data_IF_736667174491
#
_entry.id   IF_736667174491
#
_cell.length_a   1.000
_cell.length_b   1.000
_cell.length_c   1.000
_cell.angle_alpha   90.00
_cell.angle_beta   90.00
_cell.angle_gamma   90.00
#
_symmetry.space_group_name_H-M   'P 1'
#
loop_
_entity.id
_entity.type
_entity.pdbx_description
1 polymer ?
#
# COMPACT_ATOMS: atom_id res chain seq x y z
N UNK A 1 2.35 -19.08 -22.74
CA UNK A 1 1.40 -18.02 -22.00
C UNK A 1 1.29 -18.74 -20.54
N UNK A 2 2.20 -17.48 -19.56
CA UNK A 2 2.00 -17.94 -18.41
C UNK A 2 1.42 -16.46 -17.81
N UNK A 3 -0.37 -16.83 -17.30
CA UNK A 3 -0.73 -15.58 -16.88
C UNK A 3 -1.71 -15.88 -15.72
N UNK A 4 -1.29 -16.48 -14.46
CA UNK A 4 -1.85 -17.51 -13.42
C UNK A 4 -1.01 -17.13 -12.15
N UNK A 5 -0.04 -16.74 -12.12
CA UNK A 5 1.05 -17.13 -10.74
C UNK A 5 1.39 -16.07 -10.16
N UNK A 6 1.95 -14.92 -11.39
CA UNK A 6 2.15 -13.06 -10.92
C UNK A 6 1.36 -12.75 -9.81
N UNK A 7 -0.26 -12.76 -10.32
CA UNK A 7 -1.18 -11.66 -9.69
C UNK A 7 -1.64 -12.54 -8.18
N UNK A 8 -1.51 -13.29 -8.05
CA UNK A 8 -2.00 -14.09 -6.72
C UNK A 8 -0.80 -13.84 -5.59
N UNK A 9 0.45 -13.51 -6.36
CA UNK A 9 1.83 -13.43 -5.45
C UNK A 9 2.01 -12.08 -5.32
N UNK A 10 1.88 -11.47 -6.16
CA UNK A 10 1.96 -9.92 -5.63
C UNK A 10 0.23 -9.51 -4.92
N UNK A 11 -1.11 -10.11 -4.41
CA UNK A 11 -2.11 -9.75 -4.02
C UNK A 11 -1.90 -10.68 -2.81
N UNK A 12 -1.14 -11.07 -2.94
CA UNK A 12 -0.60 -11.95 -1.20
C UNK A 12 0.68 -10.74 -0.60
N UNK A 13 2.06 -10.35 -0.89
CA UNK A 13 2.08 -9.17 -0.88
C UNK A 13 1.38 -8.04 -0.17
N UNK A 14 0.68 -7.72 -1.22
CA UNK A 14 0.07 -6.20 -0.94
C UNK A 14 -1.01 -6.52 0.59
N UNK A 15 -1.91 -7.90 0.45
CA UNK A 15 -2.41 -8.36 1.43
C UNK A 15 -1.63 -7.96 2.88
N UNK A 16 -0.41 -8.85 3.04
CA UNK A 16 0.09 -8.70 3.94
C UNK A 16 0.54 -7.13 4.15
N UNK A 17 0.97 -6.53 3.53
CA UNK A 17 1.58 -5.01 3.48
C UNK A 17 0.18 -4.40 4.04
N UNK A 18 -0.84 -4.75 3.88
CA UNK A 18 -2.08 -3.82 4.35
C UNK A 18 -2.61 -4.53 5.93
N UNK A 19 -2.09 -5.67 6.03
CA UNK A 19 -2.36 -6.14 7.50
C UNK A 19 -0.87 -5.64 8.66
N UNK A 20 0.18 -5.10 7.87
CA UNK A 20 0.73 -4.06 8.61
C UNK A 20 1.01 -3.11 8.48
N UNK A 21 0.04 -2.66 7.86
CA UNK A 21 -0.31 -1.11 7.76
C UNK A 21 -1.51 -0.61 9.59
N UNK A 22 -2.41 -2.20 9.02
CA UNK A 22 -3.53 -2.03 10.05
C UNK A 22 -3.60 -2.67 11.71
N UNK A 23 -2.53 -3.35 11.85
CA UNK A 23 -2.12 -3.67 12.90
C UNK A 23 -0.86 -3.06 13.67
N UNK A 24 0.06 -2.26 12.52
CA UNK A 24 1.41 -1.39 13.00
C UNK A 24 0.93 -0.30 13.86
N UNK A 25 1.94 0.15 14.81
CA UNK A 25 1.63 1.20 15.22
C UNK A 25 2.22 2.67 15.00
N UNK A 26 2.08 3.93 15.44
CA UNK A 26 2.47 4.90 14.43
C UNK A 26 3.69 5.09 13.78
N UNK A 27 5.03 3.56 14.25
CA UNK A 27 6.40 3.79 14.02
C UNK A 27 6.06 2.78 13.15
N UNK A 28 5.69 1.77 12.62
CA UNK A 28 5.24 0.81 11.89
C UNK A 28 4.51 1.43 10.79
N UNK A 29 3.60 2.48 10.79
CA UNK A 29 2.39 2.92 10.23
C UNK A 29 3.94 4.14 8.91
N UNK A 30 4.23 4.71 9.96
CA UNK A 30 5.23 5.67 9.17
C UNK A 30 6.75 5.01 8.64
N UNK A 31 7.22 3.90 9.22
CA UNK A 31 8.03 3.35 8.02
C UNK A 31 7.29 2.64 6.75
N UNK A 32 6.16 1.86 6.67
CA UNK A 32 5.46 1.63 5.59
C UNK A 32 5.41 2.72 4.54
N UNK A 33 4.68 3.89 5.14
CA UNK A 33 4.57 5.17 4.43
C UNK A 33 5.72 5.51 3.92
N UNK A 34 6.87 5.79 4.11
CA UNK A 34 8.27 5.52 4.04
C UNK A 34 8.20 5.28 2.76
N UNK A 35 8.67 3.73 3.04
CA UNK A 35 9.28 2.37 1.59
C UNK A 35 8.26 2.75 0.52
N UNK A 36 6.41 2.75 0.98
CA UNK A 36 5.90 3.58 0.36
C UNK A 36 6.01 4.31 -0.91
N UNK A 37 6.45 5.37 -0.28
CA UNK A 37 6.61 6.35 -0.82
C UNK A 37 7.95 6.44 -2.08
N UNK A 38 8.96 5.66 -0.71
CA UNK A 38 10.04 5.97 -1.85
C UNK A 38 9.79 4.81 -3.13
N UNK A 39 9.10 3.66 -2.69
CA UNK A 39 9.21 2.73 -3.97
C UNK A 39 8.16 3.23 -5.08
N UNK A 40 7.08 4.23 -4.57
CA UNK A 40 6.32 4.69 -5.73
C UNK A 40 6.31 5.98 -6.44
N UNK A 41 7.66 7.23 -5.69
CA UNK A 41 8.25 7.90 -6.06
C UNK A 41 8.51 8.16 -8.09
N UNK A 42 7.83 9.12 -8.51
CA UNK A 42 7.82 9.20 -9.63
C UNK A 42 6.99 7.85 -10.69
N UNK A 43 6.41 7.18 -10.00
CA UNK A 43 5.20 6.36 -10.88
C UNK A 43 4.19 7.21 -10.64
N UNK A 44 2.95 7.26 -12.07
CA UNK A 44 1.91 7.65 -12.12
C UNK A 44 0.66 6.61 -11.15
N UNK A 45 -0.54 7.28 -11.36
CA UNK A 45 -1.44 6.71 -10.46
C UNK A 45 -2.28 5.23 -11.23
N UNK A 46 -1.70 5.32 -12.28
CA UNK A 46 -1.91 4.06 -12.87
C UNK A 46 -1.16 2.74 -12.79
N UNK A 47 0.31 3.15 -12.71
CA UNK A 47 0.90 2.33 -12.31
C UNK A 47 1.14 1.42 -11.22
N UNK A 48 1.02 2.30 -10.19
CA UNK A 48 0.48 2.46 -8.73
C UNK A 48 -0.52 1.47 -8.59
N UNK A 49 -1.96 1.46 -8.83
CA UNK A 49 -2.95 0.39 -8.69
C UNK A 49 -2.24 -1.21 -9.31
N UNK A 50 -2.35 -1.02 -10.54
CA UNK A 50 -1.49 -2.33 -10.97
C UNK A 50 -0.16 -3.08 -9.97
N UNK A 51 0.77 -2.60 -9.44
CA UNK A 51 1.61 -2.65 -8.33
C UNK A 51 0.79 -3.04 -7.10
N UNK A 52 -0.38 -2.71 -6.69
CA UNK A 52 -0.48 -2.68 -5.25
C UNK A 52 -2.44 -3.41 -5.71
N UNK A 53 -2.65 -3.93 -7.25
CA UNK A 53 -3.58 -4.88 -7.36
C UNK A 53 -4.85 -4.54 -6.97
N UNK A 54 -5.12 -3.35 -7.96
CA UNK A 54 -6.23 -2.61 -7.88
C UNK A 54 -6.79 -2.11 -6.28
N UNK A 55 -5.83 -1.67 -5.30
CA UNK A 55 -6.11 -1.34 -4.14
C UNK A 55 -5.33 -0.26 -3.67
N UNK A 56 -4.62 0.39 -4.42
CA UNK A 56 -3.92 1.48 -4.12
C UNK A 56 -4.79 2.76 -3.59
N UNK A 57 -6.19 2.96 -4.40
CA UNK A 57 -6.86 3.86 -3.64
C UNK A 57 -7.63 3.65 -2.42
N UNK A 58 -7.50 2.70 -2.01
CA UNK A 58 -7.79 1.82 -0.68
C UNK A 58 -6.72 2.12 0.53
N UNK A 59 -5.93 1.98 0.07
CA UNK A 59 -4.75 2.33 0.64
C UNK A 59 -4.37 3.98 1.46
N UNK A 60 -4.43 4.93 -0.03
CA UNK A 60 -4.75 6.37 0.23
C UNK A 60 -5.61 6.89 0.66
N UNK A 61 -6.63 6.21 1.40
CA UNK A 61 -7.85 6.26 1.93
C UNK A 61 -7.23 6.06 3.69
N UNK A 62 -6.89 4.60 3.73
CA UNK A 62 -6.33 4.69 5.13
C UNK A 62 -5.20 5.61 5.70
N UNK A 63 -4.20 6.09 4.64
CA UNK A 63 -3.31 7.15 4.90
C UNK A 63 -3.59 8.19 5.44
N UNK A 64 -4.99 8.46 4.62
CA UNK A 64 -5.80 9.82 5.02
C UNK A 64 -6.50 10.13 6.46
N UNK A 65 -6.87 8.92 6.63
CA UNK A 65 -7.76 9.04 7.90
C UNK A 65 -7.10 8.58 9.30
N UNK A 66 -5.94 7.80 8.76
CA UNK A 66 -4.53 8.20 10.08
C UNK A 66 -4.38 8.93 10.57
N UNK A 67 -4.01 10.00 9.12
CA UNK A 67 -3.18 11.38 9.22
C UNK A 67 -4.41 12.02 10.06
N UNK A 68 -5.72 12.20 9.82
CA UNK A 68 -6.19 12.94 10.15
C UNK A 68 -6.90 12.54 12.03
N UNK A 69 -6.96 11.39 12.12
CA UNK A 69 -6.67 11.15 13.10
C UNK A 69 -5.46 11.31 14.16
N UNK A 70 -4.22 11.51 13.68
CA UNK A 70 -3.17 11.74 14.42
C UNK A 70 -2.49 13.06 14.29
N UNK A 71 -3.04 13.77 13.50
CA UNK A 71 -2.72 15.14 13.44
C UNK A 71 -3.76 16.48 12.81
N UNK A 72 -4.69 16.82 14.15
CA UNK A 72 -5.90 17.19 14.59
C UNK A 72 -5.41 18.59 14.26
#
# INVERSE_FOLDING_TARGET
MPESGDEHANLGKVLSFLREWDRGDKTARTRVLVTFLSANTGKTFHELEITLAQVASLFLARITTWMRLTYP
#
